data_IF_551650452010
#
_entry.id   IF_551650452010
#
_cell.length_a   1.000
_cell.length_b   1.000
_cell.length_c   1.000
_cell.angle_alpha   90.00
_cell.angle_beta   90.00
_cell.angle_gamma   90.00
#
_symmetry.space_group_name_H-M   'P 1'
#
loop_
_entity.id
_entity.type
_entity.pdbx_description
1 polymer ?
#
# COMPACT_ATOMS: atom_id res chain seq x y z
N UNK A 1 -1.54 25.43 29.78
CA UNK A 1 -1.15 24.81 29.15
C UNK A 1 -1.76 24.68 27.50
N UNK A 2 -1.77 24.85 26.96
CA UNK A 2 -2.39 25.58 25.39
C UNK A 2 -2.89 23.91 24.56
N UNK A 3 -4.28 23.87 25.07
CA UNK A 3 -5.06 22.72 24.42
C UNK A 3 -4.95 23.14 22.61
N UNK A 4 -4.25 22.77 22.22
CA UNK A 4 -3.90 22.87 20.78
C UNK A 4 -5.16 21.82 20.03
N UNK A 5 -6.62 22.31 19.63
CA UNK A 5 -7.49 22.12 19.22
C UNK A 5 -7.23 21.39 17.32
N UNK A 6 -6.51 20.25 18.02
CA UNK A 6 -6.12 19.39 16.57
C UNK A 6 -7.01 18.92 15.87
N UNK A 7 -6.87 19.88 14.56
CA UNK A 7 -8.36 19.53 13.38
C UNK A 7 -7.99 17.91 12.67
N UNK A 8 -9.00 16.82 12.45
CA UNK A 8 -9.08 15.47 12.10
C UNK A 8 -9.90 15.58 10.73
N UNK A 9 -9.37 15.92 9.82
CA UNK A 9 -10.12 15.50 8.33
C UNK A 9 -9.95 13.75 8.37
N UNK A 10 -11.30 13.21 7.85
CA UNK A 10 -11.64 12.00 7.04
C UNK A 10 -11.89 12.25 5.77
N UNK A 11 -10.99 10.86 5.11
CA UNK A 11 -11.73 10.91 3.97
C UNK A 11 -12.32 9.70 3.40
N UNK A 12 -12.93 8.74 2.47
CA UNK A 12 -13.17 7.39 2.21
C UNK A 12 -12.80 7.41 0.92
N UNK A 13 -12.19 6.48 0.51
CA UNK A 13 -11.96 6.09 -0.75
C UNK A 13 -12.45 4.43 -1.27
N UNK A 14 -12.58 4.49 -2.50
CA UNK A 14 -12.94 2.65 -3.12
C UNK A 14 -12.20 2.92 -4.47
N UNK A 15 -11.39 1.37 -4.10
CA UNK A 15 -10.86 0.72 -4.79
C UNK A 15 -11.96 -0.29 -5.33
N UNK A 16 -11.82 0.13 -6.78
CA UNK A 16 -12.14 -0.61 -7.81
C UNK A 16 -11.84 -1.77 -8.54
N UNK A 17 -12.47 -2.88 -8.93
CA UNK A 17 -11.95 -3.73 -9.35
C UNK A 17 -12.45 -4.75 -10.47
N UNK A 18 -11.82 -4.42 -11.53
CA UNK A 18 -12.56 -4.77 -12.98
C UNK A 18 -12.09 -6.15 -13.89
N UNK A 19 -12.46 -7.04 -13.86
CA UNK A 19 -12.19 -8.64 -14.45
C UNK A 19 -12.67 -8.93 -15.38
N UNK A 20 -12.13 -9.31 -16.42
CA UNK A 20 -12.65 -10.52 -17.60
C UNK A 20 -11.91 -11.58 -18.03
N UNK A 21 -12.34 -13.15 -18.29
CA UNK A 21 -11.51 -14.31 -19.16
C UNK A 21 -11.35 -13.43 -20.33
N UNK A 22 -9.74 -14.30 -20.56
CA UNK A 22 -9.51 -13.31 -21.88
C UNK A 22 -9.33 -14.73 -23.04
N UNK A 23 -10.20 -14.27 -24.04
CA UNK A 23 -10.60 -15.61 -24.83
C UNK A 23 -9.58 -15.77 -25.49
N UNK A 24 -8.72 -14.90 -25.81
CA UNK A 24 -7.54 -14.97 -26.38
C UNK A 24 -6.61 -15.67 -25.87
N UNK A 25 -6.34 -15.56 -25.10
CA UNK A 25 -4.86 -16.35 -24.08
C UNK A 25 -5.50 -18.12 -23.93
N UNK A 26 -4.34 -18.23 -23.87
CA UNK A 26 -4.16 -19.89 -23.77
C UNK A 26 -3.95 -20.08 -22.37
N UNK A 27 -5.02 -20.70 -21.56
CA UNK A 27 -4.95 -21.37 -19.75
C UNK A 27 -3.63 -21.76 -19.74
N UNK A 28 -3.49 -21.28 -18.10
CA UNK A 28 -2.00 -21.68 -17.98
C UNK A 28 -2.74 -22.51 -16.96
N UNK A 29 -1.85 -23.66 -16.20
CA UNK A 29 -2.12 -24.61 -15.16
C UNK A 29 -3.89 -25.38 -15.38
N UNK A 30 -4.58 -25.08 -16.08
CA UNK A 30 -5.46 -25.37 -16.54
C UNK A 30 -6.62 -24.46 -16.12
N UNK A 31 -6.22 -23.24 -15.59
CA UNK A 31 -6.99 -21.75 -15.00
C UNK A 31 -7.07 -21.24 -16.45
N UNK A 32 -8.28 -20.47 -16.75
CA UNK A 32 -8.43 -19.46 -17.66
C UNK A 32 -7.73 -18.17 -17.36
N UNK A 33 -6.72 -17.75 -18.43
CA UNK A 33 -6.02 -16.16 -18.13
C UNK A 33 -7.25 -15.53 -18.29
N UNK A 34 -6.80 -14.26 -17.18
CA UNK A 34 -8.05 -13.10 -17.23
C UNK A 34 -7.23 -11.57 -17.36
N UNK A 35 -8.15 -10.47 -17.98
CA UNK A 35 -7.27 -9.26 -17.86
C UNK A 35 -7.90 -8.89 -16.42
N UNK A 36 -7.11 -7.78 -15.52
CA UNK A 36 -8.25 -7.07 -14.57
C UNK A 36 -7.28 -6.03 -14.69
N UNK A 37 -8.10 -4.97 -13.99
CA UNK A 37 -7.76 -3.35 -13.66
C UNK A 37 -8.08 -3.60 -12.05
N UNK A 38 -7.52 -2.42 -11.22
CA UNK A 38 -7.46 -2.26 -10.18
C UNK A 38 -7.25 -0.78 -9.90
N UNK A 39 -8.46 0.54 -10.12
CA UNK A 39 -8.67 2.04 -9.98
C UNK A 39 -8.97 1.91 -8.80
N UNK A 40 -8.36 3.60 -8.11
CA UNK A 40 -9.04 3.95 -6.98
C UNK A 40 -9.72 5.49 -7.29
N UNK A 41 -10.56 5.50 -6.37
CA UNK A 41 -11.33 7.02 -6.19
C UNK A 41 -11.87 7.43 -5.31
N UNK A 42 -11.81 8.53 -4.72
CA UNK A 42 -12.63 9.42 -3.93
C UNK A 42 -14.06 9.06 -3.79
N UNK A 43 -14.71 9.14 -2.94
CA UNK A 43 -16.13 9.07 -2.82
C UNK A 43 -16.38 10.50 -2.06
N UNK A 44 -17.62 11.36 -3.22
CA UNK A 44 -17.48 12.21 -2.36
C UNK A 44 -19.32 12.35 -1.54
N UNK A 45 -19.70 13.25 -1.23
CA UNK A 45 -21.21 13.63 -0.92
C UNK A 45 -22.12 12.62 -1.30
N UNK A 46 -21.81 12.76 -2.79
CA UNK A 46 -22.96 12.29 -3.64
C UNK A 46 -22.61 10.66 -3.96
N UNK A 47 -21.96 10.12 -3.25
CA UNK A 47 -21.63 8.77 -3.97
C UNK A 47 -20.81 8.57 -5.12
N UNK A 48 -20.67 9.42 -5.51
CA UNK A 48 -19.88 9.55 -7.12
C UNK A 48 -18.52 9.56 -7.07
N UNK A 49 -17.74 8.73 -8.17
CA UNK A 49 -16.72 8.59 -7.86
C UNK A 49 -15.83 9.43 -8.53
N UNK A 50 -14.87 10.15 -7.75
CA UNK A 50 -13.72 11.53 -7.84
C UNK A 50 -12.51 11.10 -7.67
N UNK A 51 -11.93 12.27 -8.78
CA UNK A 51 -10.40 11.64 -8.82
C UNK A 51 -9.27 12.23 -7.56
N UNK A 52 -8.18 11.41 -6.74
CA UNK A 52 -7.71 11.78 -5.67
C UNK A 52 -7.36 12.30 -6.30
N UNK A 53 -6.76 14.05 -5.97
CA UNK A 53 -6.34 14.97 -6.54
C UNK A 53 -5.15 14.90 -5.67
N UNK A 54 -6.03 14.67 -4.45
CA UNK A 54 -4.15 15.01 -2.94
C UNK A 54 -3.44 13.40 -3.16
N UNK A 55 -3.43 12.57 -4.21
CA UNK A 55 -2.67 11.99 -3.96
C UNK A 55 -1.66 12.16 -5.10
N UNK A 56 0.01 11.75 -4.65
CA UNK A 56 0.82 12.19 -6.07
C UNK A 56 1.00 10.71 -6.61
N UNK A 57 1.12 9.65 -5.72
CA UNK A 57 0.78 8.24 -6.82
C UNK A 57 1.00 7.14 -5.81
N UNK A 58 0.76 5.87 -6.70
CA UNK A 58 0.46 4.46 -5.93
C UNK A 58 1.19 4.01 -6.55
N UNK A 59 1.61 3.54 -4.96
CA UNK A 59 2.44 1.68 -5.50
C UNK A 59 2.20 0.37 -5.14
N UNK A 60 1.99 -0.33 -5.67
CA UNK A 60 1.54 -1.64 -6.24
C UNK A 60 2.38 -2.74 -5.78
N UNK A 61 2.20 -3.14 -4.91
CA UNK A 61 3.23 -4.78 -4.87
C UNK A 61 2.36 -6.26 -5.17
N UNK A 62 2.51 -6.31 -6.61
CA UNK A 62 1.79 -7.33 -6.81
C UNK A 62 2.43 -9.45 -6.15
N UNK A 63 1.73 -10.28 -6.73
CA UNK A 63 2.38 -11.15 -6.44
C UNK A 63 3.45 -11.60 -6.97
N UNK A 64 4.81 -12.22 -6.75
CA UNK A 64 6.16 -12.46 -6.98
C UNK A 64 6.55 -12.98 -8.44
N UNK A 65 5.42 -13.65 -8.51
CA UNK A 65 5.22 -14.19 -10.28
C UNK A 65 4.90 -13.23 -11.51
N UNK A 66 4.89 -11.67 -11.32
CA UNK A 66 5.00 -10.67 -12.14
C UNK A 66 6.37 -10.04 -12.13
N UNK A 67 6.93 -9.84 -13.26
CA UNK A 67 8.05 -9.13 -13.17
C UNK A 67 8.04 -7.85 -13.89
N UNK A 68 8.76 -6.53 -12.90
CA UNK A 68 8.86 -6.59 -11.95
C UNK A 68 7.47 -6.57 -10.70
N UNK A 69 7.81 -7.27 -9.76
CA UNK A 69 6.35 -7.18 -8.99
C UNK A 69 5.81 -5.95 -8.47
N UNK A 70 6.32 -5.28 -8.26
CA UNK A 70 6.22 -3.56 -7.78
C UNK A 70 6.21 -2.81 -8.98
N UNK A 71 5.01 -2.13 -8.76
CA UNK A 71 4.21 -0.98 -10.10
C UNK A 71 3.97 0.37 -9.41
N UNK A 72 4.47 1.56 -9.99
CA UNK A 72 4.12 3.07 -9.21
C UNK A 72 3.37 3.43 -10.77
N UNK A 73 2.34 4.27 -10.06
CA UNK A 73 1.18 4.72 -11.01
C UNK A 73 1.07 6.02 -10.51
N UNK A 74 1.57 6.92 -11.02
CA UNK A 74 1.70 8.72 -10.94
C UNK A 74 0.30 9.32 -11.72
N UNK A 75 -0.86 8.72 -11.84
CA UNK A 75 -2.04 9.60 -12.55
C UNK A 75 -3.32 9.23 -12.21
N UNK A 76 -4.00 10.06 -11.97
CA UNK A 76 -5.49 9.41 -11.25
C UNK A 76 -6.37 8.86 -12.88
N UNK A 77 -6.64 7.93 -12.46
CA UNK A 77 -7.34 7.43 -11.28
C UNK A 77 -6.01 6.09 -10.94
N UNK A 78 -4.97 6.19 -10.98
CA UNK A 78 -4.08 5.03 -10.75
C UNK A 78 -4.17 3.93 -11.61
N UNK A 79 -4.90 3.76 -12.13
CA UNK A 79 -5.43 2.50 -12.92
C UNK A 79 -3.84 1.54 -13.03
N UNK A 80 -4.00 0.40 -12.56
CA UNK A 80 -2.95 -0.67 -12.69
C UNK A 80 -3.77 -1.47 -13.63
N UNK A 81 -3.52 -2.07 -14.99
CA UNK A 81 -4.37 -3.46 -15.61
C UNK A 81 -3.04 -4.06 -15.97
N UNK A 82 -3.30 -5.78 -15.17
CA UNK A 82 -2.46 -6.76 -15.74
C UNK A 82 -3.56 -7.48 -16.11
N UNK A 83 -2.60 -9.02 -16.58
CA UNK A 83 -3.03 -10.28 -17.15
C UNK A 83 -2.46 -11.12 -15.70
N UNK A 84 -3.08 -11.98 -15.25
CA UNK A 84 -3.01 -13.06 -14.91
C UNK A 84 -4.14 -14.09 -14.56
N UNK A 85 -3.84 -15.49 -14.12
CA UNK A 85 -4.39 -16.43 -13.60
C UNK A 85 -4.92 -16.76 -12.24
N UNK A 86 -4.01 -16.33 -11.94
CA UNK A 86 -4.68 -16.28 -9.85
C UNK A 86 -5.10 -15.32 -9.10
N UNK A 87 -5.89 -15.51 -7.96
CA UNK A 87 -6.06 -14.61 -7.18
C UNK A 87 -4.68 -14.80 -5.97
N UNK A 88 -4.87 -13.23 -5.52
CA UNK A 88 -3.50 -13.00 -4.61
C UNK A 88 -3.68 -11.44 -4.09
N UNK A 89 -3.42 -11.39 -2.62
CA UNK A 89 -3.41 -10.00 -1.89
C UNK A 89 -2.34 -9.46 -2.61
N UNK A 90 -2.86 -8.21 -2.48
CA UNK A 90 -1.59 -7.11 -3.20
C UNK A 90 -1.63 -5.85 -1.85
N UNK A 91 -0.45 -5.17 -1.95
CA UNK A 91 -0.43 -4.38 -1.05
C UNK A 91 -0.21 -3.19 -1.39
N UNK A 92 -0.68 -2.00 -1.57
CA UNK A 92 -1.42 -0.61 -2.39
C UNK A 92 -1.02 0.16 -1.04
N UNK A 93 0.09 0.91 -1.60
CA UNK A 93 0.72 2.43 -1.13
C UNK A 93 0.22 3.83 -1.55
N UNK A 94 -0.60 4.44 -1.02
CA UNK A 94 -0.86 5.61 -1.46
C UNK A 94 0.51 6.71 -1.27
N UNK A 95 1.03 7.16 -1.45
CA UNK A 95 2.04 8.52 -1.50
C UNK A 95 0.92 10.19 -1.55
N UNK A 96 1.26 10.73 -0.80
CA UNK A 96 0.13 12.14 -0.85
C UNK A 96 0.99 13.50 -1.24
N UNK A 97 0.75 13.98 -2.25
CA UNK A 97 1.36 15.27 -2.44
C UNK A 97 1.66 16.30 -1.43
N UNK A 98 1.18 16.39 -0.24
CA UNK A 98 2.25 16.38 0.96
C UNK A 98 2.80 15.54 1.72
N UNK A 99 4.23 15.52 1.19
CA UNK A 99 5.01 15.03 1.68
C UNK A 99 5.74 14.38 3.32
N UNK A 100 4.83 15.21 4.15
CA UNK A 100 5.12 14.95 5.21
C UNK A 100 4.18 14.35 5.54
N UNK A 101 2.99 13.88 5.33
CA UNK A 101 1.93 12.94 5.62
C UNK A 101 2.35 11.28 5.68
N UNK A 102 2.44 10.54 6.17
CA UNK A 102 2.44 9.27 6.35
C UNK A 102 1.48 8.64 5.24
N UNK A 103 2.83 7.88 4.11
CA UNK A 103 2.31 6.70 3.40
C UNK A 103 1.05 6.13 3.78
N UNK A 104 -0.11 6.26 3.06
CA UNK A 104 -1.27 5.07 3.48
C UNK A 104 -0.98 3.84 2.63
N UNK A 105 -0.99 2.65 3.68
CA UNK A 105 -0.54 1.07 2.87
C UNK A 105 -1.97 0.61 3.55
N UNK A 106 -2.44 -0.30 2.24
CA UNK A 106 -3.61 -1.07 2.90
C UNK A 106 -3.41 -2.56 1.68
N UNK A 107 -3.96 -3.72 2.30
CA UNK A 107 -4.22 -4.98 1.27
C UNK A 107 -5.40 -5.15 0.48
N UNK A 108 -5.06 -5.53 -0.66
CA UNK A 108 -6.17 -5.83 -1.91
C UNK A 108 -6.17 -7.00 -1.99
N UNK A 109 -7.44 -7.55 -1.75
CA UNK A 109 -7.81 -9.13 -2.40
C UNK A 109 -8.35 -9.23 -3.71
N UNK A 110 -7.34 -9.78 -4.76
CA UNK A 110 -7.67 -10.11 -5.95
C UNK A 110 -8.12 -11.08 -6.14
N UNK A 111 -9.32 -10.71 -5.96
CA UNK A 111 -10.47 -12.31 -6.17
C UNK A 111 -11.05 -12.36 -7.76
N UNK A 112 -11.40 -13.42 -8.13
CA UNK A 112 -12.36 -13.63 -9.58
C UNK A 112 -13.89 -13.93 -9.03
N UNK A 113 -14.46 -13.89 -7.94
CA UNK A 113 -15.48 -14.36 -7.30
C UNK A 113 -16.66 -13.39 -8.26
N UNK A 114 -16.57 -12.12 -9.03
CA UNK A 114 -16.99 -10.99 -8.98
C UNK A 114 -16.28 -10.64 -10.61
N UNK A 115 -17.52 -10.24 -11.66
CA UNK A 115 -16.63 -9.41 -12.59
C UNK A 115 -16.09 -7.90 -12.14
N UNK A 116 -16.79 -7.39 -10.93
CA UNK A 116 -16.64 -6.09 -10.73
C UNK A 116 -17.10 -5.60 -9.21
N UNK A 117 -15.88 -5.37 -8.50
CA UNK A 117 -16.40 -5.27 -6.89
C UNK A 117 -15.35 -3.99 -6.49
N UNK A 118 -15.97 -3.47 -5.33
CA UNK A 118 -15.46 -2.39 -4.76
C UNK A 118 -15.36 -2.31 -3.44
N UNK A 119 -14.32 -1.76 -3.00
CA UNK A 119 -13.20 -2.11 -1.95
C UNK A 119 -13.60 -0.76 -1.09
N UNK A 120 -14.06 -0.10 -0.42
CA UNK A 120 -14.11 1.19 0.81
C UNK A 120 -13.08 1.18 1.98
N UNK A 121 -12.09 2.08 1.70
CA UNK A 121 -11.08 2.54 2.45
C UNK A 121 -11.24 3.82 3.52
N UNK A 122 -11.01 3.96 4.46
CA UNK A 122 -11.14 5.15 5.20
C UNK A 122 -9.85 5.62 5.45
N UNK A 123 -9.62 7.21 5.28
CA UNK A 123 -8.20 7.73 5.75
C UNK A 123 -8.40 8.55 6.64
N UNK A 124 -7.77 8.79 7.38
CA UNK A 124 -7.95 10.05 8.90
C UNK A 124 -6.51 10.71 8.17
N UNK A 125 -6.90 12.30 8.23
CA UNK A 125 -5.61 13.08 8.23
C UNK A 125 -5.69 14.08 9.39
N UNK A 126 -4.83 13.75 10.08
CA UNK A 126 -4.62 14.76 11.62
C UNK A 126 -2.99 15.73 11.37
N UNK A 127 -4.09 17.36 11.62
CA UNK A 127 -3.72 18.80 11.18
C UNK A 127 -2.68 18.45 10.43
N UNK A 128 -3.72 18.43 9.05
CA UNK A 128 -3.49 18.29 7.83
C UNK A 128 -3.15 20.05 7.57
N UNK A 129 -1.74 20.29 6.90
CA UNK A 129 -1.61 21.55 5.86
C UNK A 129 -2.54 22.21 5.28
N UNK A 130 -2.95 23.72 5.19
CA UNK A 130 -4.12 24.07 4.78
C UNK A 130 -3.88 24.08 3.20
N UNK A 131 -2.73 23.93 2.23
CA UNK A 131 -2.63 23.69 1.17
C UNK A 131 -3.41 22.17 0.67
N UNK A 132 -2.94 21.50 1.91
CA UNK A 132 -3.61 19.89 1.79
C UNK A 132 -4.65 19.97 1.83
N UNK A 133 -5.53 20.62 2.83
CA UNK A 133 -7.05 21.15 3.32
C UNK A 133 -7.32 20.80 2.10
N UNK A 134 -7.26 22.18 0.87
CA UNK A 134 -7.68 22.47 0.02
C UNK A 134 -8.15 21.33 -0.92
N UNK A 135 -6.96 20.58 -1.22
CA UNK A 135 -7.05 19.57 -2.10
C UNK A 135 -8.03 18.30 -1.54
N UNK A 136 -8.18 18.17 0.14
CA UNK A 136 -9.51 17.31 -0.07
C UNK A 136 -10.58 17.82 0.36
N UNK A 137 -10.53 18.86 0.13
CA UNK A 137 -12.04 19.31 -0.21
C UNK A 137 -12.32 19.95 -1.23
N UNK A 138 -11.70 20.15 -2.42
CA UNK A 138 -11.90 20.63 -3.77
C UNK A 138 -11.58 19.25 -4.58
N UNK A 139 -12.47 18.25 -4.15
CA UNK A 139 -12.80 16.99 -5.06
C UNK A 139 -13.62 16.94 -6.33
N UNK A 140 -14.64 18.57 -6.56
CA UNK A 140 -15.14 19.00 -7.66
C UNK A 140 -14.96 20.08 -8.91
N UNK A 141 -14.63 19.32 -9.68
CA UNK A 141 -14.70 19.72 -11.45
C UNK A 141 -13.92 20.11 -11.30
N UNK A 142 -12.80 19.88 -12.23
CA UNK A 142 -12.88 20.43 -14.07
C UNK A 142 -12.15 18.79 -15.20
N UNK A 143 -13.60 18.79 -15.76
CA UNK A 143 -13.15 18.00 -17.15
C UNK A 143 -13.04 19.13 -18.11
N UNK A 144 -11.44 19.00 -18.21
CA UNK A 144 -10.83 19.34 -19.78
C UNK A 144 -9.46 18.90 -19.82
N UNK A 145 -9.18 17.81 -19.97
CA UNK A 145 -7.95 16.79 -20.59
C UNK A 145 -8.06 17.81 -22.08
N UNK A 146 -8.37 18.48 -22.40
CA UNK A 146 -8.23 18.85 -23.82
C UNK A 146 -7.31 19.72 -23.84
N UNK A 147 -5.98 19.96 -24.50
CA UNK A 147 -5.07 20.44 -25.32
C UNK A 147 -4.64 21.74 -24.70
N UNK A 148 -3.50 21.41 -24.41
CA UNK A 148 -2.27 22.50 -24.51
C UNK A 148 -2.46 23.67 -25.59
N UNK A 149 -1.70 24.68 -24.77
CA UNK A 149 -1.03 25.93 -25.19
C UNK A 149 0.05 25.92 -24.71
N UNK A 150 1.14 25.53 -25.72
CA UNK A 150 2.08 26.12 -25.09
C UNK A 150 2.54 27.40 -25.60
N UNK A 151 3.42 28.16 -24.55
CA UNK A 151 3.72 30.06 -25.54
C UNK A 151 4.40 29.40 -25.99
N UNK A 152 4.27 30.15 -27.32
CA UNK A 152 4.88 30.21 -28.50
C UNK A 152 5.88 31.44 -28.30
N UNK A 153 7.39 31.10 -28.82
CA UNK A 153 8.18 32.37 -28.96
C UNK A 153 8.06 33.34 -30.10
N UNK A 154 8.09 34.59 -28.92
CA UNK A 154 7.79 35.58 -30.29
C UNK A 154 9.38 36.23 -30.25
N UNK A 155 9.87 36.02 -31.70
CA UNK A 155 10.93 36.26 -32.44
C UNK A 155 10.47 38.26 -32.96
N UNK A 156 11.78 39.02 -32.63
CA UNK A 156 12.04 39.89 -33.28
C UNK A 156 13.65 39.82 -33.69
N UNK A 157 13.57 40.35 -34.64
CA UNK A 157 14.76 40.27 -36.36
C UNK A 157 16.02 40.91 -35.46
N UNK A 158 16.69 40.82 -36.08
CA UNK A 158 18.24 41.37 -36.91
C UNK A 158 18.96 40.56 -37.08
N UNK A 159 19.34 39.89 -38.54
CA UNK A 159 19.81 40.75 -39.80
C UNK A 159 21.28 40.37 -39.69
N UNK A 160 22.37 39.78 -40.01
CA UNK A 160 22.80 40.10 -41.09
C UNK A 160 23.83 38.52 -41.47
N UNK A 161 24.20 38.74 -42.70
CA UNK A 161 24.51 37.66 -43.32
C UNK A 161 25.72 36.87 -43.51
N UNK A 162 26.17 36.16 -44.54
CA UNK A 162 26.72 35.51 -45.22
C UNK A 162 27.08 33.56 -44.56
N UNK A 163 26.33 32.70 -45.81
CA UNK A 163 27.29 31.92 -46.89
C UNK A 163 28.39 31.52 -45.94
N UNK A 164 28.64 30.22 -46.14
CA UNK A 164 29.53 29.06 -47.51
C UNK A 164 29.34 28.00 -46.87
N UNK A 165 28.90 27.47 -48.63
CA UNK A 165 28.68 25.72 -49.12
C UNK A 165 29.79 25.12 -48.27
N UNK A 166 29.63 23.90 -48.01
CA UNK A 166 30.50 22.29 -48.69
C UNK A 166 30.04 21.36 -47.56
N UNK A 167 29.35 20.19 -48.75
CA UNK A 167 29.32 18.97 -48.80
C UNK A 167 30.13 18.10 -47.76
N UNK A 168 29.24 17.42 -47.57
CA UNK A 168 29.16 16.13 -48.43
C UNK A 168 30.43 14.75 -48.09
N UNK A 169 30.06 13.68 -47.36
CA UNK A 169 30.24 12.28 -47.79
C UNK A 169 30.16 11.36 -46.66
N UNK A 170 29.40 9.96 -46.81
CA UNK A 170 29.01 9.27 -45.99
C UNK A 170 30.33 8.43 -45.87
N UNK A 171 30.41 7.22 -44.81
CA UNK A 171 30.51 5.62 -44.82
C UNK A 171 30.45 5.75 -43.77
N UNK A 172 30.10 4.24 -44.01
CA UNK A 172 29.54 3.14 -42.32
C UNK A 172 30.88 2.86 -42.17
N UNK A 173 30.84 2.47 -40.83
CA UNK A 173 32.25 1.28 -40.40
C UNK A 173 32.11 1.08 -38.78
N UNK A 174 31.24 -0.59 -38.06
CA UNK A 174 31.49 -0.71 -36.99
C UNK A 174 32.64 -1.95 -37.28
N UNK A 175 33.55 -2.27 -36.25
CA UNK A 175 33.30 -3.14 -35.33
C UNK A 175 33.62 -3.09 -33.90
N UNK A 176 32.97 -4.18 -32.68
CA UNK A 176 33.26 -4.58 -31.87
C UNK A 176 34.47 -4.12 -30.73
N UNK A 177 34.58 -4.64 -29.46
CA UNK A 177 35.25 -5.51 -28.74
C UNK A 177 36.11 -4.43 -27.79
N UNK A 178 36.17 -4.42 -26.05
CA UNK A 178 36.99 -5.19 -25.46
C UNK A 178 36.50 -4.56 -23.75
N UNK A 179 36.27 -6.01 -23.40
CA UNK A 179 36.21 -6.54 -21.89
C UNK A 179 37.46 -5.69 -20.94
N UNK A 180 36.94 -5.52 -19.54
CA UNK A 180 38.11 -5.43 -18.50
C UNK A 180 37.80 -4.99 -17.05
N UNK A 181 37.02 -5.93 -16.09
CA UNK A 181 37.32 -5.91 -14.72
C UNK A 181 37.90 -4.91 -13.99
N UNK A 182 36.89 -4.86 -12.93
CA UNK A 182 36.84 -5.26 -11.44
C UNK A 182 38.09 -4.81 -10.67
N UNK A 183 37.80 -3.73 -9.38
CA UNK A 183 37.45 -4.26 -7.96
C UNK A 183 37.96 -3.31 -6.79
N UNK A 184 37.16 -3.64 -5.63
CA UNK A 184 37.44 -3.36 -4.70
C UNK A 184 37.45 -2.08 -3.72
N UNK A 185 37.17 -1.36 -2.69
CA UNK A 185 36.77 -2.22 -1.57
C UNK A 185 36.56 -0.61 -0.29
N UNK A 186 36.22 -0.71 1.07
CA UNK A 186 35.32 -1.24 1.52
C UNK A 186 34.71 -0.23 3.13
N UNK A 187 33.76 -1.03 3.40
CA UNK A 187 33.43 -0.67 4.70
C UNK A 187 32.71 0.59 5.53
N UNK A 188 31.70 0.73 6.51
CA UNK A 188 31.46 -0.37 8.14
C UNK A 188 30.52 -0.15 8.51
N UNK A 189 29.87 -0.89 9.01
CA UNK A 189 28.60 -1.25 10.31
C UNK A 189 29.00 -0.14 11.52
N UNK A 190 27.57 -0.31 12.00
CA UNK A 190 27.43 0.01 13.49
C UNK A 190 26.73 -0.93 14.47
N UNK A 191 26.48 -1.93 14.46
CA UNK A 191 25.69 -2.38 15.79
C UNK A 191 26.52 -2.57 17.39
N UNK A 192 25.31 -2.51 18.11
CA UNK A 192 25.97 -3.02 19.71
C UNK A 192 24.16 -2.99 20.53
N UNK A 193 23.39 -4.17 20.70
CA UNK A 193 23.80 -5.26 21.71
C UNK A 193 23.10 -4.69 22.75
N UNK A 194 22.24 -6.03 23.42
CA UNK A 194 22.01 -6.25 24.41
C UNK A 194 20.88 -7.63 24.56
N UNK A 195 21.63 -8.30 25.15
CA UNK A 195 21.14 -10.13 25.62
C UNK A 195 19.93 -10.31 26.57
N UNK A 196 18.73 -10.70 26.15
CA UNK A 196 18.02 -11.38 27.26
C UNK A 196 17.72 -12.10 26.58
N UNK A 197 17.62 -13.69 27.17
CA UNK A 197 16.75 -15.50 26.26
C UNK A 197 15.63 -14.93 25.52
N UNK A 198 16.21 -15.09 23.90
CA UNK A 198 15.20 -14.63 23.16
C UNK A 198 14.21 -15.78 23.44
N UNK A 199 13.07 -15.54 23.63
CA UNK A 199 11.52 -16.26 24.06
C UNK A 199 10.89 -15.95 22.70
N UNK A 200 11.10 -16.33 21.79
CA UNK A 200 10.22 -16.04 20.07
C UNK A 200 8.90 -16.66 20.43
N UNK A 201 8.31 -15.43 21.30
CA UNK A 201 6.45 -15.59 21.33
C UNK A 201 6.57 -16.23 19.51
N UNK A 202 5.58 -17.31 19.28
CA UNK A 202 5.47 -17.69 17.76
C UNK A 202 3.71 -16.90 17.80
N UNK A 203 3.81 -16.05 17.25
CA UNK A 203 2.08 -14.97 17.23
C UNK A 203 1.64 -15.70 16.32
N UNK A 204 1.80 -17.09 15.54
CA UNK A 204 0.90 -17.87 14.67
C UNK A 204 0.22 -18.72 15.41
N UNK A 205 1.32 -19.36 16.24
CA UNK A 205 0.74 -20.38 17.43
C UNK A 205 -0.14 -19.62 18.24
N UNK A 206 0.34 -18.62 19.22
CA UNK A 206 -0.31 -17.35 19.39
C UNK A 206 -1.72 -17.57 19.12
N UNK A 207 -1.94 -16.91 18.11
CA UNK A 207 -3.02 -16.62 17.47
C UNK A 207 -4.18 -17.63 17.12
N UNK A 208 -3.19 -19.02 16.75
CA UNK A 208 -4.25 -20.32 16.99
C UNK A 208 -4.60 -21.03 17.84
N UNK A 209 -4.35 -20.71 19.20
CA UNK A 209 -4.56 -21.01 20.23
C UNK A 209 -5.67 -20.17 21.07
N UNK A 210 -5.08 -18.85 20.87
CA UNK A 210 -6.16 -17.82 21.18
C UNK A 210 -7.91 -17.84 20.68
N UNK A 211 -7.87 -18.78 19.15
CA UNK A 211 -9.05 -18.41 17.97
C UNK A 211 -9.88 -20.20 19.06
N UNK A 212 -8.70 -21.04 19.46
CA UNK A 212 -9.45 -22.05 20.03
C UNK A 212 -9.79 -22.52 21.50
N UNK A 213 -9.26 -21.26 22.12
CA UNK A 213 -10.17 -21.06 23.31
C UNK A 213 -11.76 -21.25 23.27
N UNK A 214 -12.24 -21.70 24.63
CA UNK A 214 -13.60 -22.10 24.70
C UNK A 214 -14.34 -20.36 25.28
N UNK A 215 -15.64 -19.99 25.63
CA UNK A 215 -16.00 -19.00 25.84
C UNK A 215 -15.66 -18.33 27.65
N UNK A 216 -15.51 -19.27 28.23
CA UNK A 216 -14.93 -19.09 29.92
C UNK A 216 -13.77 -18.43 29.70
N UNK A 217 -13.02 -19.18 28.61
CA UNK A 217 -11.38 -19.16 28.46
C UNK A 217 -11.17 -17.42 28.16
N UNK A 218 -12.11 -17.19 27.33
CA UNK A 218 -11.74 -15.94 26.37
C UNK A 218 -12.31 -15.22 27.28
N UNK A 219 -13.24 -15.10 28.06
CA UNK A 219 -13.36 -13.86 29.47
C UNK A 219 -12.17 -13.74 29.88
N UNK A 220 -11.39 -14.87 30.50
CA UNK A 220 -10.42 -14.76 31.14
C UNK A 220 -9.12 -13.97 30.54
N UNK A 221 -8.94 -14.54 28.77
CA UNK A 221 -8.01 -13.69 28.04
C UNK A 221 -8.14 -12.33 28.00
N UNK A 222 -9.45 -11.82 27.71
CA UNK A 222 -10.17 -10.48 27.80
C UNK A 222 -9.67 -9.90 29.20
N UNK A 223 -9.44 -10.66 30.07
CA UNK A 223 -9.15 -9.95 31.73
C UNK A 223 -7.81 -9.80 31.56
N UNK A 224 -6.79 -10.69 31.25
CA UNK A 224 -5.88 -10.53 31.24
C UNK A 224 -4.93 -9.26 30.45
N UNK A 225 -5.83 -9.30 29.38
CA UNK A 225 -5.33 -8.32 28.86
C UNK A 225 -5.68 -6.65 29.09
N UNK A 226 -6.82 -6.79 29.67
CA UNK A 226 -7.38 -5.13 30.74
C UNK A 226 -6.60 -5.18 32.03
N UNK A 227 -6.10 -6.20 32.75
CA UNK A 227 -5.44 -5.83 33.98
C UNK A 227 -3.97 -4.94 33.53
N UNK A 228 -3.10 -5.70 32.11
CA UNK A 228 -2.18 -5.35 31.80
C UNK A 228 -2.35 -4.39 30.80
N UNK A 229 -3.35 -3.71 30.56
CA UNK A 229 -3.37 -2.46 29.39
C UNK A 229 -2.31 -1.40 29.61
N UNK A 230 -1.76 -1.68 28.67
CA UNK A 230 -0.79 -0.64 27.89
C UNK A 230 -0.93 0.53 27.03
N UNK A 231 -0.85 2.36 26.86
CA UNK A 231 -1.04 2.82 26.35
C UNK A 231 -0.68 2.70 24.62
N UNK A 232 0.32 1.66 24.14
CA UNK A 232 1.05 1.20 23.25
C UNK A 232 0.20 -0.22 22.61
N UNK A 233 -1.01 -0.49 23.04
CA UNK A 233 -1.89 -1.71 22.84
C UNK A 233 -3.08 -1.76 22.06
N UNK A 234 -2.93 -2.03 20.69
CA UNK A 234 -4.26 -1.83 20.00
C UNK A 234 -5.14 -2.94 20.30
N UNK A 235 -6.37 -2.47 20.85
CA UNK A 235 -7.29 -3.00 21.30
C UNK A 235 -9.16 -2.35 20.38
N UNK A 236 -9.67 -3.30 19.62
CA UNK A 236 -11.00 -2.63 19.39
C UNK A 236 -12.24 -3.31 19.95
N UNK A 237 -12.70 -2.60 20.46
CA UNK A 237 -14.04 -3.10 21.62
C UNK A 237 -14.87 -2.59 20.94
N UNK A 238 -14.82 -1.84 19.69
CA UNK A 238 -15.85 -0.77 18.67
C UNK A 238 -17.52 -1.74 18.70
N UNK A 239 -17.72 -3.29 18.56
CA UNK A 239 -18.03 -4.21 17.93
C UNK A 239 -18.76 -4.69 19.26
N UNK A 240 -20.13 -4.81 19.40
CA UNK A 240 -21.08 -5.18 20.49
C UNK A 240 -20.85 -6.53 20.35
N UNK A 241 -20.07 -7.19 21.36
CA UNK A 241 -19.94 -8.98 20.98
C UNK A 241 -18.52 -9.42 20.96
N UNK A 242 -17.79 -8.97 20.31
CA UNK A 242 -16.57 -8.77 19.38
C UNK A 242 -15.58 -8.54 19.86
N UNK A 243 -14.24 -9.21 20.31
CA UNK A 243 -13.10 -8.89 20.85
C UNK A 243 -11.50 -8.97 20.28
N UNK A 244 -10.95 -8.17 19.86
CA UNK A 244 -10.26 -7.98 18.00
C UNK A 244 -8.92 -7.07 18.97
N UNK A 245 -8.17 -7.94 18.65
CA UNK A 245 -6.95 -7.53 19.78
C UNK A 245 -5.47 -7.52 18.78
N UNK A 246 -4.72 -6.99 18.76
CA UNK A 246 -3.42 -7.02 17.90
C UNK A 246 -2.13 -7.53 18.32
N UNK A 247 -1.89 -8.74 18.29
CA UNK A 247 -0.84 -9.14 18.83
C UNK A 247 0.39 -8.97 18.73
N UNK A 248 0.42 -8.03 17.84
CA UNK A 248 2.01 -7.14 17.52
C UNK A 248 2.10 -5.99 18.31
N UNK A 249 1.00 -5.49 18.74
CA UNK A 249 0.91 -4.32 19.43
C UNK A 249 1.01 -5.05 21.17
N UNK A 250 1.04 -5.71 21.29
CA UNK A 250 1.15 -6.18 22.67
C UNK A 250 2.72 -6.03 23.37
N UNK A 251 2.67 -5.51 24.75
CA UNK A 251 3.85 -5.66 25.26
C UNK A 251 4.72 -7.33 25.22
N UNK A 252 5.81 -7.23 25.17
CA UNK A 252 6.91 -8.73 25.48
C UNK A 252 6.29 -9.25 26.63
N UNK A 253 6.10 -8.97 27.90
CA UNK A 253 4.93 -9.03 28.97
C UNK A 253 3.49 -10.07 29.30
N UNK A 254 3.15 -9.15 27.93
CA UNK A 254 1.45 -9.17 27.83
C UNK A 254 1.77 -10.52 27.03
N UNK A 255 2.43 -10.85 25.72
CA UNK A 255 2.56 -11.65 25.05
C UNK A 255 2.68 -13.11 25.76
N UNK A 256 3.59 -13.07 26.60
CA UNK A 256 4.72 -13.91 27.49
C UNK A 256 3.08 -14.47 28.33
N UNK A 257 2.47 -13.90 29.42
CA UNK A 257 1.49 -13.89 29.90
C UNK A 257 0.25 -14.58 29.20
N UNK A 258 0.24 -13.85 28.01
CA UNK A 258 -0.98 -14.60 27.20
C UNK A 258 -0.22 -16.35 26.72
N UNK A 259 0.79 -16.25 25.91
CA UNK A 259 0.85 -17.43 25.08
C UNK A 259 1.37 -18.42 26.71
N UNK A 260 1.62 -18.27 27.85
CA UNK A 260 1.57 -19.37 29.07
C UNK A 260 0.41 -19.64 29.33
N UNK A 261 -0.51 -19.01 29.37
CA UNK A 261 -2.12 -19.57 29.64
C UNK A 261 -2.93 -20.12 28.41
N UNK A 262 -2.63 -19.56 27.61
CA UNK A 262 -3.18 -20.42 26.37
C UNK A 262 -2.37 -21.40 26.29
N UNK A 263 -0.85 -22.40 25.94
CA UNK A 263 -0.50 -23.43 26.07
C UNK A 263 -1.12 -24.34 27.55
N UNK A 264 -1.30 -23.23 28.51
CA UNK A 264 -1.80 -24.31 29.74
C UNK A 264 -2.79 -24.53 29.84
N UNK A 265 -3.92 -23.94 29.09
CA UNK A 265 -5.65 -24.37 28.17
C UNK A 265 -5.77 -25.29 27.69
N UNK A 266 -4.90 -25.94 26.61
CA UNK A 266 -4.68 -26.57 25.59
C UNK A 266 -4.56 -27.90 26.05
N UNK A 267 -3.44 -27.85 26.64
CA UNK A 267 -2.81 -29.06 27.27
C UNK A 267 -3.75 -30.04 28.80
N UNK A 268 -4.70 -29.19 28.80
CA UNK A 268 -5.99 -29.35 29.57
C UNK A 268 -6.70 -29.92 28.70
N UNK A 269 -7.11 -28.87 27.74
CA UNK A 269 -8.29 -30.04 26.51
C UNK A 269 -7.62 -30.76 26.10
N UNK A 270 -6.75 -31.24 25.73
CA UNK A 270 -6.13 -32.17 25.11
C UNK A 270 -5.70 -33.80 25.67
N UNK A 271 -5.76 -33.65 27.51
CA UNK A 271 -5.91 -34.59 28.22
C UNK A 271 -6.82 -35.11 29.01
N UNK A 272 -8.37 -34.47 27.81
CA UNK A 272 -9.56 -35.06 28.22
C UNK A 272 -10.41 -35.98 26.72
#
# INVERSE_FOLDING_TARGET
MSDTNQSIVEKEIVVVTDQEISKHLKPTNGLPMRKWKVSIFAIDDMAEHCPLNYVERVEYILHPTFEPPERVVRKPPFTLSEKGWGEFDMKITLYFTDKTIIPFTFFHDLNFKKSHYEVPHKLTFTDPKPTFQLLLFHEKSDESYSSMPKPNKKKKKSSLNASIKRQKNDTSGSPSYESGNSSRSPCSTSESTNDKENYKVDYQKLARNLYALDEDDILEVIQIVNDHRSDDMYINEDTEGEFHIDLYTLGDELLRTLWDFTESKLDQISSI
#
